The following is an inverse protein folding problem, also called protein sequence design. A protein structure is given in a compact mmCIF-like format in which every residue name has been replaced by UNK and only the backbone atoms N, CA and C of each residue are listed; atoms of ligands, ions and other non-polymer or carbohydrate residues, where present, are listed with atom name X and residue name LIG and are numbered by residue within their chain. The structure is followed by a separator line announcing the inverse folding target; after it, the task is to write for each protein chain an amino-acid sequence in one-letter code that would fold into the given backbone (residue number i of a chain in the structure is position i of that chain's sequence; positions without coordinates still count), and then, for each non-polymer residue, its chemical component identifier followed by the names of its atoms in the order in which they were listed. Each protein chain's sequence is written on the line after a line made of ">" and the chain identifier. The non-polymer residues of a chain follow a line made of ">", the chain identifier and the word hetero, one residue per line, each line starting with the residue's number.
data_IF_770650825794
#
_entry.id   IF_770650825794
#
_cell.length_a   1.000
_cell.length_b   1.000
_cell.length_c   1.000
_cell.angle_alpha   90.00
_cell.angle_beta   90.00
_cell.angle_gamma   90.00
#
_symmetry.space_group_name_H-M   'P 1'
#
loop_
_entity.id
_entity.type
_entity.pdbx_description
1 polymer ?
#
# COMPACT_ATOMS: atom_id res chain seq x y z
N UNK A 1 -3.67 -1.61 24.17
CA UNK A 1 -3.34 -1.74 22.76
C UNK A 1 -2.62 -0.56 22.19
N UNK A 2 -1.07 -0.45 22.28
CA UNK A 2 -0.88 0.73 22.29
C UNK A 2 -0.28 0.75 21.11
N UNK A 3 -1.11 1.73 20.06
CA UNK A 3 -0.62 2.01 18.69
C UNK A 3 0.99 2.18 18.84
N UNK A 4 1.79 1.78 18.31
CA UNK A 4 3.15 1.82 17.91
C UNK A 4 3.49 2.76 16.57
N UNK A 5 3.13 3.99 16.92
CA UNK A 5 3.07 5.57 16.12
C UNK A 5 4.98 5.30 15.83
N UNK A 6 4.73 4.75 14.44
CA UNK A 6 6.68 4.63 13.93
C UNK A 6 6.76 5.94 12.90
N UNK A 7 7.58 6.78 14.00
CA UNK A 7 8.38 8.09 13.56
C UNK A 7 8.68 7.53 11.94
N UNK A 8 8.68 8.26 11.09
CA UNK A 8 8.59 8.60 9.52
C UNK A 8 9.85 9.08 9.92
N UNK A 9 10.78 8.32 9.09
CA UNK A 9 12.31 8.87 8.77
C UNK A 9 12.16 8.83 6.89
N UNK A 10 13.70 9.05 6.85
CA UNK A 10 14.30 8.38 5.26
C UNK A 10 14.36 6.72 5.19
N UNK A 11 14.05 6.23 3.87
CA UNK A 11 13.60 5.04 3.57
C UNK A 11 15.22 4.62 3.01
N UNK A 12 15.91 3.81 3.29
CA UNK A 12 17.37 2.94 2.77
C UNK A 12 17.57 1.93 2.48
N UNK A 13 17.88 1.40 1.95
CA UNK A 13 17.89 -0.07 1.15
C UNK A 13 19.78 -0.32 1.80
N UNK A 14 20.19 -0.95 2.72
CA UNK A 14 21.63 -1.35 2.99
C UNK A 14 22.28 -1.58 2.08
N UNK A 15 24.29 -1.36 1.43
CA UNK A 15 24.37 -1.24 0.86
C UNK A 15 25.78 -2.67 1.48
N UNK A 16 26.00 -3.01 0.36
CA UNK A 16 27.22 -4.24 0.63
C UNK A 16 28.31 -3.54 1.20
N UNK A 17 28.75 -2.20 0.97
CA UNK A 17 29.83 -1.40 1.13
C UNK A 17 29.38 -0.37 1.48
N UNK A 18 29.52 0.26 2.63
CA UNK A 18 29.25 1.74 3.06
C UNK A 18 30.07 1.83 4.08
N UNK A 19 29.42 3.49 4.51
CA UNK A 19 30.85 4.24 5.94
C UNK A 19 30.10 3.47 6.98
N UNK A 20 29.04 2.54 7.12
CA UNK A 20 28.58 2.14 8.69
C UNK A 20 28.05 0.37 7.95
N UNK A 21 28.89 -0.56 8.58
CA UNK A 21 28.73 -1.80 8.63
C UNK A 21 27.95 -2.49 9.87
N UNK A 22 26.52 -2.69 9.30
CA UNK A 22 26.09 -3.49 10.50
C UNK A 22 26.43 -4.80 10.83
N UNK A 23 26.98 -5.21 12.03
CA UNK A 23 27.91 -6.37 12.03
C UNK A 23 26.22 -7.65 11.89
N UNK A 24 26.94 -8.99 11.96
CA UNK A 24 26.24 -10.30 11.30
C UNK A 24 25.31 -10.19 12.38
N UNK A 25 25.63 -10.41 13.76
CA UNK A 25 24.47 -10.57 15.19
C UNK A 25 23.29 -10.02 14.44
N UNK A 26 23.34 -8.87 14.71
CA UNK A 26 22.48 -7.86 14.38
C UNK A 26 21.39 -8.31 13.13
N UNK A 27 22.24 -8.19 12.70
CA UNK A 27 21.32 -8.16 10.84
C UNK A 27 20.67 -10.16 10.91
N UNK A 28 21.32 -10.75 11.66
CA UNK A 28 20.38 -11.83 11.83
C UNK A 28 19.39 -12.00 13.06
N UNK A 29 19.39 -11.53 14.25
CA UNK A 29 18.36 -11.01 14.89
C UNK A 29 17.21 -10.02 14.02
N UNK A 30 17.45 -8.93 13.47
CA UNK A 30 16.69 -8.44 12.79
C UNK A 30 16.27 -8.78 11.32
N UNK A 31 16.61 -9.77 11.00
CA UNK A 31 16.17 -10.24 9.52
C UNK A 31 16.60 -9.35 8.38
N UNK A 32 17.40 -8.46 8.95
CA UNK A 32 17.83 -7.43 7.95
C UNK A 32 19.16 -8.37 6.78
N UNK A 33 18.15 -7.98 5.36
CA UNK A 33 19.51 -8.78 3.96
C UNK A 33 19.31 -7.51 3.10
N UNK A 34 19.65 -7.95 2.00
CA UNK A 34 20.15 -6.72 0.98
C UNK A 34 18.87 -6.00 0.65
N UNK A 35 17.74 -6.94 0.58
CA UNK A 35 16.45 -6.23 0.26
C UNK A 35 15.48 -5.94 1.14
N UNK A 36 16.23 -5.41 2.39
CA UNK A 36 14.94 -5.00 3.94
C UNK A 36 15.36 -3.83 3.14
N UNK A 37 14.08 -2.66 3.61
CA UNK A 37 13.86 -1.51 3.49
C UNK A 37 14.04 -0.87 4.93
N UNK A 38 15.18 -0.12 5.35
CA UNK A 38 15.13 0.49 6.59
C UNK A 38 14.59 2.01 6.90
N UNK A 39 13.94 1.68 7.96
CA UNK A 39 13.48 3.54 7.90
C UNK A 39 14.33 3.66 8.99
N UNK A 40 15.28 5.02 8.97
CA UNK A 40 16.39 5.60 9.31
C UNK A 40 15.38 7.00 10.00
N UNK A 41 16.10 7.22 11.25
CA UNK A 41 15.38 8.67 11.70
C UNK A 41 16.38 8.85 12.54
N UNK A 42 16.52 10.26 13.17
CA UNK A 42 17.79 10.77 14.23
C UNK A 42 16.28 10.74 15.50
N UNK A 43 16.98 10.51 16.21
CA UNK A 43 16.35 10.71 17.80
C UNK A 43 17.13 10.61 18.78
N UNK A 44 16.96 12.40 19.34
CA UNK A 44 18.01 12.65 20.75
C UNK A 44 19.37 12.51 20.00
N UNK A 45 20.16 11.64 20.12
CA UNK A 45 21.64 11.86 19.69
C UNK A 45 21.71 10.65 18.97
N UNK A 46 20.86 9.57 18.46
CA UNK A 46 21.10 8.24 17.72
C UNK A 46 20.74 7.88 16.63
N UNK A 47 21.12 7.33 16.13
CA UNK A 47 20.47 6.78 14.87
C UNK A 47 19.98 5.67 15.11
N UNK A 48 18.38 5.81 14.75
CA UNK A 48 17.47 4.34 14.80
C UNK A 48 17.45 4.24 13.25
N UNK A 49 17.14 2.87 13.16
CA UNK A 49 17.23 1.85 11.98
C UNK A 49 16.02 1.18 12.42
N UNK A 50 15.33 1.14 11.54
CA UNK A 50 14.19 -0.27 11.81
C UNK A 50 13.50 -0.62 10.82
N UNK A 51 13.72 -2.29 10.47
CA UNK A 51 13.33 -2.57 9.09
C UNK A 51 12.04 -2.58 8.97
N UNK A 52 11.62 -1.94 7.99
CA UNK A 52 9.63 -1.71 7.14
C UNK A 52 9.61 -3.05 6.29
N UNK A 53 8.74 -3.19 6.07
CA UNK A 53 7.69 -3.81 5.11
C UNK A 53 7.33 -2.72 3.96
N UNK A 54 7.79 -2.48 3.12
CA UNK A 54 6.90 -1.75 1.69
C UNK A 54 5.72 -2.47 1.20
N UNK A 55 4.90 -2.78 1.86
CA UNK A 55 2.98 -3.18 1.35
C UNK A 55 2.76 -2.54 -0.08
N UNK A 56 2.61 -2.36 -1.34
CA UNK A 56 1.91 -1.81 -1.92
C UNK A 56 0.72 -1.46 -1.23
N UNK A 57 0.09 -0.11 -0.71
CA UNK A 57 -0.76 0.11 -0.99
C UNK A 57 -1.85 -1.04 -1.74
N UNK A 58 -2.39 -1.57 -1.58
CA UNK A 58 -3.86 -2.02 -2.40
C UNK A 58 -4.28 -0.94 -2.45
N UNK A 59 -4.72 -0.09 -3.26
CA UNK A 59 -5.91 0.60 -3.26
C UNK A 59 -6.69 -0.09 -3.12
N UNK A 60 -7.15 -0.60 -1.43
CA UNK A 60 -8.29 -0.92 -1.44
C UNK A 60 -9.33 0.37 -1.83
N UNK A 61 -10.03 0.16 -2.57
CA UNK A 61 -11.09 0.86 -3.03
C UNK A 61 -12.28 1.02 -1.77
N UNK A 62 -11.65 1.87 -0.73
CA UNK A 62 -12.55 2.57 0.06
C UNK A 62 -13.72 2.99 -0.03
N UNK A 63 -13.93 3.25 -1.57
CA UNK A 63 -14.80 4.08 -1.49
C UNK A 63 -15.56 3.59 -3.13
N UNK A 64 -15.73 2.52 -3.53
CA UNK A 64 -16.53 1.96 -4.31
C UNK A 64 -17.79 1.38 -3.46
N UNK A 65 -18.78 2.38 -3.82
CA UNK A 65 -20.18 2.24 -3.21
C UNK A 65 -20.60 1.23 -4.19
N UNK A 66 -21.26 0.29 -3.35
CA UNK A 66 -22.12 -0.73 -4.08
C UNK A 66 -23.35 -0.39 -4.42
N UNK A 67 -23.39 -0.48 -5.68
CA UNK A 67 -24.54 0.01 -6.56
C UNK A 67 -25.43 -0.89 -6.74
N UNK A 68 -26.72 -0.86 -5.78
CA UNK A 68 -27.87 -1.80 -5.93
C UNK A 68 -28.51 -2.22 -7.75
N UNK A 69 -28.79 -3.05 -8.47
CA UNK A 69 -29.81 -3.47 -9.27
C UNK A 69 -30.64 -2.29 -10.06
N UNK A 70 -31.56 -2.42 -8.60
CA UNK A 70 -32.47 -0.51 -8.77
C UNK A 70 -31.44 0.48 -9.39
N UNK A 71 -30.53 1.23 -8.64
CA UNK A 71 -29.94 2.04 -8.77
C UNK A 71 -29.23 1.99 -10.37
N UNK A 72 -28.82 0.97 -10.25
CA UNK A 72 -27.80 0.56 -12.22
C UNK A 72 -28.41 0.92 -12.85
N UNK A 73 -30.01 0.06 -12.91
CA UNK A 73 -31.44 0.37 -13.47
C UNK A 73 -31.56 1.68 -13.54
N UNK A 74 -32.33 2.53 -12.78
CA UNK A 74 -31.92 3.64 -12.51
C UNK A 74 -31.78 4.72 -13.52
N UNK A 75 -30.06 4.72 -12.80
CA UNK A 75 -29.47 5.27 -14.02
C UNK A 75 -29.05 4.79 -15.39
N UNK A 76 -29.30 3.76 -15.72
CA UNK A 76 -28.96 3.21 -17.14
C UNK A 76 -31.20 3.98 -17.88
N UNK A 77 -31.74 4.10 -17.26
CA UNK A 77 -32.92 4.96 -17.60
C UNK A 77 -32.79 6.72 -17.89
N UNK A 78 -31.85 6.90 -17.15
CA UNK A 78 -31.79 8.67 -17.07
C UNK A 78 -30.38 9.04 -17.79
N UNK A 79 -29.01 8.42 -18.05
CA UNK A 79 -28.62 8.53 -18.94
C UNK A 79 -29.29 8.61 -20.29
N UNK A 80 -28.54 9.22 -20.71
CA UNK A 80 -28.80 9.15 -22.80
C UNK A 80 -28.00 8.13 -23.14
N UNK A 81 -27.36 6.80 -22.63
CA UNK A 81 -26.15 6.07 -22.79
C UNK A 81 -26.91 5.57 -24.46
N UNK A 82 -25.81 5.76 -25.24
CA UNK A 82 -26.21 5.35 -26.79
C UNK A 82 -26.88 3.77 -26.49
N UNK A 83 -27.63 3.35 -27.32
CA UNK A 83 -28.45 1.82 -27.30
C UNK A 83 -27.57 0.63 -27.65
N UNK A 84 -26.48 0.95 -27.87
CA UNK A 84 -25.10 0.03 -28.26
C UNK A 84 -24.71 0.05 -26.80
N UNK A 85 -24.45 1.00 -25.92
CA UNK A 85 -23.79 0.78 -24.92
C UNK A 85 -24.12 0.03 -23.82
N UNK A 86 -26.01 0.40 -23.77
CA UNK A 86 -27.01 0.10 -22.71
C UNK A 86 -26.76 -1.49 -22.89
N UNK A 87 -26.82 -2.35 -24.29
CA UNK A 87 -27.15 -3.51 -24.11
C UNK A 87 -25.48 -4.32 -23.79
N UNK A 88 -24.59 -3.61 -24.14
CA UNK A 88 -23.04 -4.00 -23.58
C UNK A 88 -23.00 -3.92 -22.10
N UNK A 89 -23.78 -3.02 -21.29
CA UNK A 89 -23.65 -2.95 -19.91
C UNK A 89 -24.59 -4.06 -19.37
N UNK A 90 -25.71 -4.25 -19.87
CA UNK A 90 -26.46 -4.98 -19.57
C UNK A 90 -26.28 -6.63 -19.48
N UNK A 91 -25.25 -7.15 -20.19
CA UNK A 91 -24.63 -8.18 -21.01
C UNK A 91 -23.81 -7.98 -19.84
N UNK A 92 -22.73 -7.76 -19.52
CA UNK A 92 -22.26 -7.63 -18.15
C UNK A 92 -22.58 -7.64 -16.51
N UNK A 93 -23.86 -7.31 -16.58
CA UNK A 93 -24.07 -7.03 -15.10
C UNK A 93 -25.56 -8.74 -14.81
N UNK A 94 -25.53 -8.93 -16.07
CA UNK A 94 -26.35 -10.43 -15.99
C UNK A 94 -25.74 -11.96 -16.11
N UNK A 95 -24.30 -11.18 -15.98
CA UNK A 95 -23.56 -12.74 -15.91
C UNK A 95 -23.49 -12.70 -13.86
#
# INVERSE_FOLDING_TARGET
>A
MTSNVLTIGELIQPLDKGQITIPIKFRKILGISRQTVLNVFLKDRSIIMTPVEIKPQQKTNVYLRDYTKKEISAFLKEDELSKSLKNKIQKIISQ
#
